data_IF_448525834332
#
_entry.id   IF_448525834332
#
_cell.length_a   1.000
_cell.length_b   1.000
_cell.length_c   1.000
_cell.angle_alpha   90.00
_cell.angle_beta   90.00
_cell.angle_gamma   90.00
#
_symmetry.space_group_name_H-M   'P 1'
#
loop_
_entity.id
_entity.type
_entity.pdbx_description
1 polymer ?
#
# COMPACT_ATOMS: atom_id res chain seq x y z
N UNK A 1 -22.43 -5.94 -13.50
CA UNK A 1 -21.84 -5.34 -12.47
C UNK A 1 -19.84 -5.73 -12.79
N UNK A 2 -18.78 -5.32 -12.54
CA UNK A 2 -18.03 -5.64 -12.64
C UNK A 2 -16.98 -5.24 -11.51
N UNK A 3 -16.66 -6.84 -11.03
CA UNK A 3 -15.95 -7.14 -9.88
C UNK A 3 -14.43 -6.43 -9.98
N UNK A 4 -14.17 -5.77 -8.84
CA UNK A 4 -13.30 -5.10 -8.67
C UNK A 4 -11.84 -6.18 -8.04
N UNK A 5 -10.73 -6.26 -9.36
CA UNK A 5 -9.60 -6.89 -8.83
C UNK A 5 -8.94 -6.25 -7.14
N UNK A 6 -8.02 -7.39 -6.10
CA UNK A 6 -7.64 -7.28 -5.16
C UNK A 6 -6.94 -5.89 -5.21
N UNK A 7 -6.16 -5.80 -6.26
CA UNK A 7 -5.20 -4.57 -5.94
C UNK A 7 -6.28 -3.25 -6.29
N UNK A 8 -7.59 -3.41 -6.85
CA UNK A 8 -8.33 -2.17 -6.84
C UNK A 8 -9.01 -1.89 -5.22
N UNK A 9 -9.38 -2.92 -4.39
CA UNK A 9 -9.69 -2.96 -3.08
C UNK A 9 -8.59 -2.75 -2.61
N UNK A 10 -6.98 -3.13 -2.59
CA UNK A 10 -6.07 -2.39 -1.44
C UNK A 10 -5.87 -0.92 -1.71
N UNK A 11 -6.58 -0.25 -3.19
CA UNK A 11 -6.42 1.03 -3.65
C UNK A 11 -7.84 1.15 -2.82
N UNK A 12 -8.59 0.89 -2.90
CA UNK A 12 -9.74 1.97 -2.03
C UNK A 12 -9.76 1.89 -0.89
N UNK A 13 -8.74 0.98 0.27
CA UNK A 13 -8.73 1.12 1.69
C UNK A 13 -7.49 2.03 1.51
N UNK A 14 -6.60 2.05 0.71
CA UNK A 14 -5.43 3.17 1.31
C UNK A 14 -6.32 4.54 0.76
N UNK A 15 -7.11 4.75 0.17
CA UNK A 15 -7.88 5.89 -0.18
C UNK A 15 -8.53 6.53 1.17
N UNK A 16 -8.96 5.22 2.23
CA UNK A 16 -9.33 5.92 3.12
C UNK A 16 -8.18 6.77 4.13
N UNK A 17 -7.37 6.67 4.36
CA UNK A 17 -6.43 7.01 4.96
C UNK A 17 -6.53 8.51 4.83
N UNK A 18 -7.04 9.35 5.97
CA UNK A 18 -6.91 10.51 6.33
C UNK A 18 -5.35 11.27 5.87
N UNK A 19 -4.27 10.84 5.94
CA UNK A 19 -3.07 11.45 5.82
C UNK A 19 -2.94 12.10 3.93
N UNK A 20 -3.77 11.38 3.37
CA UNK A 20 -4.21 11.47 2.23
C UNK A 20 -4.70 12.71 1.66
N UNK A 21 -5.62 13.39 2.45
CA UNK A 21 -5.90 14.54 2.38
C UNK A 21 -7.21 14.52 1.29
N UNK A 22 -7.78 13.46 1.26
CA UNK A 22 -8.63 12.62 0.42
C UNK A 22 -7.85 12.56 -1.40
N UNK A 23 -6.71 12.64 -1.39
CA UNK A 23 -5.90 12.26 -2.49
C UNK A 23 -6.56 10.75 -3.01
N UNK A 24 -6.75 11.08 -4.34
CA UNK A 24 -6.67 10.02 -5.17
C UNK A 24 -5.30 8.76 -5.20
N UNK A 25 -5.73 7.75 -4.82
CA UNK A 25 -4.62 6.65 -4.79
C UNK A 25 -4.96 5.96 -6.63
N UNK A 26 -4.07 6.24 -7.38
CA UNK A 26 -3.64 5.53 -8.80
C UNK A 26 -2.94 3.44 -8.94
N UNK A 27 -3.70 2.84 -10.31
CA UNK A 27 -3.12 1.51 -10.47
C UNK A 27 -2.27 1.67 -10.82
N UNK A 28 -0.93 1.18 -10.72
CA UNK A 28 -0.04 1.04 -11.56
C UNK A 28 0.73 2.45 -12.45
N UNK A 29 0.43 3.68 -11.65
CA UNK A 29 0.34 4.84 -12.56
C UNK A 29 0.60 6.11 -11.64
N UNK A 30 1.61 6.39 -11.54
CA UNK A 30 1.95 7.89 -10.87
C UNK A 30 1.99 9.40 -11.15
N UNK A 31 1.09 9.87 -11.30
CA UNK A 31 1.46 11.16 -11.78
C UNK A 31 2.59 12.05 -11.61
N UNK A 32 3.07 12.81 -12.71
CA UNK A 32 4.36 13.84 -12.22
C UNK A 32 3.92 14.84 -11.61
N UNK A 33 2.84 15.05 -11.07
CA UNK A 33 2.40 16.20 -10.23
C UNK A 33 2.50 15.96 -8.88
N UNK A 34 3.30 16.69 -7.62
CA UNK A 34 2.96 16.62 -6.48
C UNK A 34 1.88 16.15 -5.89
N UNK A 35 2.22 14.92 -4.63
CA UNK A 35 1.37 14.68 -3.66
C UNK A 35 0.07 13.55 -4.36
N UNK A 36 0.69 12.83 -5.48
CA UNK A 36 0.24 12.16 -6.41
C UNK A 36 0.63 10.68 -5.77
N UNK A 37 -0.47 9.56 -4.93
CA UNK A 37 -0.12 8.70 -5.25
C UNK A 37 -0.54 7.33 -6.03
N UNK A 38 0.58 6.16 -6.19
CA UNK A 38 -0.19 4.58 -6.63
C UNK A 38 0.48 3.72 -5.77
N UNK A 39 -0.21 2.43 -6.17
CA UNK A 39 0.08 1.18 -5.93
C UNK A 39 0.21 0.40 -6.87
N UNK A 40 1.39 -0.32 -6.99
CA UNK A 40 1.61 -1.20 -8.04
C UNK A 40 2.31 -2.34 -7.52
N UNK A 41 1.40 -3.30 -8.13
CA UNK A 41 2.07 -4.80 -7.56
C UNK A 41 3.21 -4.88 -7.76
N UNK A 42 3.67 -5.65 -6.81
CA UNK A 42 4.95 -6.68 -7.21
C UNK A 42 5.02 -7.80 -7.24
N UNK A 43 5.44 -8.65 -8.62
CA UNK A 43 5.42 -10.20 -8.88
C UNK A 43 5.54 -10.65 -7.38
N UNK A 44 5.48 -11.66 -7.21
CA UNK A 44 6.24 -13.02 -6.12
C UNK A 44 5.03 -13.68 -5.93
N UNK A 45 5.78 -14.89 -5.73
CA UNK A 45 5.30 -16.45 -5.40
C UNK A 45 3.69 -15.53 -4.62
N UNK A 46 2.31 -16.32 -4.80
CA UNK A 46 1.32 -15.70 -4.27
C UNK A 46 1.22 -16.90 -3.38
N UNK A 47 1.44 -18.26 -3.52
CA UNK A 47 1.24 -19.25 -2.18
C UNK A 47 2.23 -19.23 -1.38
N UNK A 48 2.00 -18.52 -0.07
CA UNK A 48 2.76 -18.99 1.25
C UNK A 48 2.96 -20.37 2.01
N UNK A 49 1.31 -21.02 2.00
CA UNK A 49 1.15 -21.97 2.55
C UNK A 49 0.10 -23.11 1.87
N UNK A 50 0.10 -23.75 1.63
CA UNK A 50 -1.00 -25.31 1.19
C UNK A 50 -1.58 -25.30 2.63
N UNK A 51 -2.90 -26.13 2.91
CA UNK A 51 -3.28 -27.06 3.92
C UNK A 51 -3.78 -28.37 3.30
N UNK A 52 -3.54 -29.48 3.97
CA UNK A 52 -4.25 -30.41 3.64
C UNK A 52 -5.48 -30.36 2.93
N UNK A 53 -6.45 -30.04 3.54
CA UNK A 53 -7.61 -29.33 3.06
C UNK A 53 -8.13 -28.88 1.64
N UNK A 54 -6.81 -28.54 1.38
CA UNK A 54 -6.65 -27.71 0.17
C UNK A 54 -7.20 -26.43 0.05
N UNK A 55 -6.95 -25.51 1.23
CA UNK A 55 -7.15 -23.99 1.44
C UNK A 55 -6.17 -23.85 1.48
N UNK A 56 -5.69 -22.74 0.97
CA UNK A 56 -4.19 -21.76 0.86
C UNK A 56 -4.21 -20.62 1.49
N UNK A 57 -2.74 -20.32 1.75
CA UNK A 57 -2.78 -18.74 2.61
C UNK A 57 -1.73 -18.21 1.18
N UNK A 58 -2.26 -17.11 1.18
CA UNK A 58 -2.04 -16.18 -0.20
C UNK A 58 -1.38 -14.78 -0.15
N UNK A 59 -0.47 -14.41 -0.77
CA UNK A 59 -0.19 -13.00 -0.37
C UNK A 59 0.09 -12.26 -1.42
N UNK A 60 -0.45 -11.14 -1.17
CA UNK A 60 0.14 -9.96 -2.43
C UNK A 60 0.65 -8.75 -2.29
N UNK A 61 2.26 -8.79 -2.81
CA UNK A 61 3.30 -7.76 -2.45
C UNK A 61 2.85 -6.20 -3.42
N UNK A 62 2.88 -5.23 -2.58
CA UNK A 62 2.85 -3.85 -3.50
C UNK A 62 3.75 -3.03 -2.88
N UNK A 63 3.57 -1.70 -3.90
CA UNK A 63 4.79 -0.84 -3.37
C UNK A 63 3.72 0.60 -3.42
N UNK A 64 3.54 1.26 -2.61
CA UNK A 64 2.59 2.56 -2.30
C UNK A 64 3.57 3.22 -2.55
N UNK A 65 3.83 3.89 -3.50
CA UNK A 65 4.16 5.19 -3.74
C UNK A 65 3.64 6.81 -3.36
N UNK A 66 4.64 7.51 -3.55
CA UNK A 66 4.39 8.76 -2.99
C UNK A 66 5.31 9.55 -4.41
N UNK A 67 4.21 11.19 -4.57
CA UNK A 67 5.17 11.67 -5.61
C UNK A 67 5.04 13.05 -4.80
N UNK A 68 6.09 13.46 -4.06
CA UNK A 68 6.14 14.36 -3.12
C UNK A 68 6.84 15.58 -3.66
N UNK A 69 6.59 16.83 -3.04
CA UNK A 69 8.01 18.23 -3.25
C UNK A 69 9.29 17.94 -2.44
N UNK A 70 10.51 17.76 -3.56
CA UNK A 70 11.33 17.30 -2.39
C UNK A 70 12.84 18.86 -2.29
N UNK A 71 12.38 19.22 -0.99
CA UNK A 71 13.39 20.27 -0.36
C UNK A 71 13.77 20.03 1.29
N UNK A 72 14.46 20.53 1.79
CA UNK A 72 14.82 20.13 3.11
C UNK A 72 13.76 19.92 3.91
N UNK A 73 12.91 20.92 3.85
CA UNK A 73 11.58 20.63 5.10
C UNK A 73 10.91 20.12 4.28
N UNK A 74 10.78 20.07 3.00
CA UNK A 74 8.99 18.84 2.84
C UNK A 74 10.16 17.47 2.79
N UNK A 75 11.21 17.42 3.00
CA UNK A 75 12.17 16.03 3.36
C UNK A 75 11.53 15.69 4.38
N UNK A 76 11.76 16.66 5.72
CA UNK A 76 11.27 15.99 7.20
C UNK A 76 9.68 15.57 7.33
N UNK A 77 8.91 16.74 6.52
CA UNK A 77 7.87 16.54 6.50
C UNK A 77 7.22 14.64 5.86
N UNK A 78 7.90 14.19 4.95
CA UNK A 78 8.15 13.14 4.13
C UNK A 78 8.01 12.19 4.96
N UNK A 79 9.18 12.18 5.61
CA UNK A 79 9.58 11.27 6.88
C UNK A 79 8.30 10.83 7.75
N UNK A 80 8.28 12.20 8.62
CA UNK A 80 6.94 12.30 9.31
C UNK A 80 5.63 11.60 8.54
N UNK A 81 5.55 11.87 7.21
CA UNK A 81 4.10 11.03 6.50
C UNK A 81 4.52 9.32 6.95
N UNK A 82 5.61 9.26 6.07
CA UNK A 82 5.92 7.49 6.26
C UNK A 82 5.39 6.55 7.64
N UNK A 83 6.53 7.74 8.45
CA UNK A 83 5.91 6.99 9.57
C UNK A 83 4.66 6.96 10.46
N UNK A 84 3.55 8.01 10.11
CA UNK A 84 2.59 8.17 9.91
C UNK A 84 1.73 7.10 9.84
N UNK A 85 1.80 6.76 8.13
CA UNK A 85 1.35 5.91 7.83
C UNK A 85 1.46 5.30 8.14
N UNK A 86 2.46 4.32 8.72
CA UNK A 86 3.18 3.13 8.90
C UNK A 86 2.43 2.65 9.98
N UNK A 87 2.22 3.23 10.75
CA UNK A 87 1.07 3.66 12.12
C UNK A 87 -0.18 3.72 12.36
N UNK A 88 -0.63 4.39 11.59
CA UNK A 88 -2.31 4.15 10.77
C UNK A 88 -2.67 2.65 9.74
N UNK A 89 -1.74 2.04 9.08
CA UNK A 89 -1.98 0.76 9.10
C UNK A 89 -1.68 -0.15 10.36
N UNK A 90 -0.65 -0.29 11.15
CA UNK A 90 -0.55 -1.03 12.46
C UNK A 90 -2.43 -0.62 13.11
N UNK A 91 -3.00 0.84 13.27
CA UNK A 91 -3.79 0.55 14.26
C UNK A 91 -5.00 0.13 13.09
N UNK A 92 -4.94 0.12 11.59
CA UNK A 92 -6.17 -0.32 11.22
C UNK A 92 -6.03 -2.53 11.52
N UNK A 93 -5.45 -2.99 11.48
CA UNK A 93 -5.17 -3.89 11.79
C UNK A 93 -5.28 -4.64 12.80
N UNK A 94 -5.32 -3.47 14.11
CA UNK A 94 -5.67 -3.44 15.41
C UNK A 94 -7.66 -3.52 15.48
N UNK A 95 -7.83 -2.60 14.83
CA UNK A 95 -9.58 -2.50 14.62
C UNK A 95 -10.73 -3.57 13.49
N UNK A 96 -9.57 -4.27 12.96
CA UNK A 96 -9.73 -5.05 11.54
C UNK A 96 -11.03 -4.19 10.47
N UNK A 97 -9.82 -3.13 10.49
CA UNK A 97 -10.52 -2.60 9.49
C UNK A 97 -9.76 -2.31 8.25
N UNK A 98 -9.88 -3.66 7.40
CA UNK A 98 -8.74 -4.11 6.29
C UNK A 98 -9.49 -4.11 4.91
N UNK A 99 -8.85 -3.99 3.87
CA UNK A 99 -9.28 -4.28 2.47
C UNK A 99 -10.31 -5.16 2.86
N UNK A 100 -11.32 -4.86 1.78
CA UNK A 100 -12.39 -5.88 1.63
C UNK A 100 -12.13 -7.06 0.81
N UNK A 101 -11.39 -8.08 1.22
CA UNK A 101 -10.32 -9.03 0.33
C UNK A 101 -11.06 -10.28 1.28
N UNK A 102 -11.63 -11.45 0.55
CA UNK A 102 -12.39 -12.14 1.44
C UNK A 102 -11.25 -13.23 1.74
N UNK A 103 -11.61 -13.49 3.28
CA UNK A 103 -10.32 -14.60 4.23
C UNK A 103 -8.97 -13.62 4.06
N UNK A 104 -9.37 -12.47 4.31
CA UNK A 104 -8.02 -11.29 4.19
C UNK A 104 -7.17 -11.43 5.86
N UNK A 105 -6.11 -11.58 6.11
CA UNK A 105 -5.57 -11.68 7.32
C UNK A 105 -5.15 -10.32 8.08
N UNK A 106 -4.18 -10.00 7.37
CA UNK A 106 -3.60 -8.47 7.55
C UNK A 106 -3.13 -8.20 6.29
N UNK A 107 -2.66 -6.80 6.50
CA UNK A 107 -2.01 -5.77 5.37
C UNK A 107 -0.96 -5.47 6.58
N UNK A 108 0.47 -4.96 5.82
CA UNK A 108 1.56 -4.44 6.70
C UNK A 108 2.49 -4.05 6.14
N UNK A 109 3.38 -3.20 5.96
CA UNK A 109 4.19 -2.05 5.81
C UNK A 109 5.47 -2.91 5.64
N UNK A 110 6.37 -4.10 4.80
CA UNK A 110 7.53 -4.63 5.28
C UNK A 110 8.73 -3.83 5.55
N UNK A 111 8.69 -2.21 5.59
CA UNK A 111 9.96 -1.97 5.41
C UNK A 111 9.22 -0.11 5.58
N UNK A 112 10.30 0.53 6.22
CA UNK A 112 10.21 2.25 5.94
C UNK A 112 10.45 2.70 4.53
N UNK A 113 9.27 3.80 4.47
CA UNK A 113 9.58 4.26 2.86
C UNK A 113 11.14 4.51 2.70
N UNK A 114 11.06 4.54 1.17
CA UNK A 114 12.74 5.09 0.87
C UNK A 114 12.23 5.86 -0.51
N UNK A 115 13.41 6.83 -0.41
CA UNK A 115 13.08 7.20 -1.81
C UNK A 115 13.85 6.76 -2.63
N UNK A 116 13.11 6.15 -4.23
CA UNK A 116 13.11 5.86 -5.13
C UNK A 116 13.77 6.48 -6.31
N UNK A 117 13.38 7.68 -6.49
CA UNK A 117 13.75 8.93 -7.51
C UNK A 117 13.65 10.13 -6.98
N UNK A 118 14.65 11.01 -7.82
CA UNK A 118 14.12 12.24 -7.26
C UNK A 118 14.24 13.46 -8.65
N UNK A 119 13.96 14.24 -8.26
CA UNK A 119 14.38 15.90 -9.53
C UNK A 119 14.77 16.35 -8.69
N UNK A 120 15.43 17.70 -9.35
CA UNK A 120 15.20 18.53 -8.90
C UNK A 120 14.09 19.58 -8.21
N UNK A 121 13.27 19.35 -8.17
CA UNK A 121 11.94 19.85 -7.31
C UNK A 121 10.56 18.49 -6.98
N UNK A 122 11.09 17.38 -7.22
CA UNK A 122 10.18 16.11 -6.33
C UNK A 122 10.87 14.88 -6.04
N UNK A 123 10.65 14.44 -5.53
CA UNK A 123 11.04 13.05 -5.26
C UNK A 123 9.84 11.97 -5.04
N UNK A 124 10.08 10.29 -5.29
CA UNK A 124 8.97 9.68 -5.13
C UNK A 124 9.81 8.34 -4.27
N UNK A 125 9.30 8.75 -3.38
CA UNK A 125 8.80 7.46 -1.73
C UNK A 125 7.73 6.10 -2.00
N UNK A 126 8.68 5.17 -1.61
CA UNK A 126 8.06 4.12 -1.68
C UNK A 126 8.15 3.32 -0.90
N UNK A 127 6.71 3.02 -0.01
CA UNK A 127 6.59 2.20 0.84
C UNK A 127 6.34 0.64 0.71
N UNK A 128 7.16 -0.47 0.94
CA UNK A 128 6.46 -1.71 0.45
C UNK A 128 6.06 -2.52 1.10
N UNK A 129 4.88 -2.61 0.80
CA UNK A 129 3.50 -3.93 1.57
C UNK A 129 3.31 -4.70 1.26
N UNK A 130 2.27 -5.44 2.10
CA UNK A 130 1.94 -7.43 1.70
C UNK A 130 0.59 -7.10 2.37
N UNK A 131 -0.36 -7.75 1.91
CA UNK A 131 -1.76 -8.40 2.06
C UNK A 131 -1.56 -9.66 1.98
N UNK A 132 -1.44 -10.25 3.11
CA UNK A 132 -1.78 -11.68 3.41
C UNK A 132 -3.39 -12.37 3.69
N UNK A 133 -3.99 -13.50 2.72
CA UNK A 133 -5.58 -13.94 2.63
C UNK A 133 -5.49 -15.39 2.83
N UNK A 134 -6.47 -16.01 3.10
CA UNK A 134 -6.73 -16.97 3.13
C UNK A 134 -7.86 -17.26 2.20
N UNK A 135 -7.53 -18.75 1.37
CA UNK A 135 -9.10 -19.27 0.70
C UNK A 135 -9.14 -20.21 1.11
N UNK A 136 -10.31 -21.35 1.27
CA UNK A 136 -11.12 -22.31 1.44
C UNK A 136 -11.09 -23.15 0.26
N UNK A 137 -10.63 -24.15 0.03
CA UNK A 137 -11.47 -25.16 -0.46
C UNK A 137 -12.67 -25.27 -1.32
#
# INVERSE_FOLDING_TARGET
MVEKSKIDLIRDFIETCPLLNNGKVNVDYISDKPESYSVDETPVEPVLKSYADGGRRLQIQFDFSIQASFSVLENIKNSKFCDDFLNWVYEQNKIDNLPKINGICWIKCLGRGTILQTTTTTAIYVIPMQVVYEEDF
#
